data_IF_292519592808
#
_entry.id   IF_292519592808
#
_cell.length_a   1.000
_cell.length_b   1.000
_cell.length_c   1.000
_cell.angle_alpha   90.00
_cell.angle_beta   90.00
_cell.angle_gamma   90.00
#
_symmetry.space_group_name_H-M   'P 1'
#
loop_
_entity.id
_entity.type
_entity.pdbx_description
1 polymer ?
#
# COMPACT_ATOMS: atom_id res chain seq x y z
N UNK A 1 5.03 21.87 -54.92
CA UNK A 1 4.88 22.32 -53.19
C UNK A 1 3.68 22.13 -52.42
N UNK A 2 3.22 22.71 -52.65
CA UNK A 2 1.79 22.95 -51.78
C UNK A 2 0.89 21.70 -51.53
N UNK A 3 1.14 20.48 -51.82
CA UNK A 3 0.49 19.35 -51.85
C UNK A 3 1.68 18.68 -51.29
N UNK A 4 3.12 18.90 -51.08
CA UNK A 4 4.05 18.21 -50.40
C UNK A 4 4.10 18.76 -49.11
N UNK A 5 3.92 19.88 -48.54
CA UNK A 5 3.49 20.45 -47.42
C UNK A 5 2.37 20.22 -46.34
N UNK A 6 1.53 19.59 -47.37
CA UNK A 6 0.24 19.46 -46.65
C UNK A 6 -0.20 17.81 -46.25
N UNK A 7 0.93 16.95 -47.18
CA UNK A 7 1.00 15.64 -46.63
C UNK A 7 1.45 15.66 -45.74
N UNK A 8 2.76 16.12 -45.55
CA UNK A 8 3.68 16.22 -44.19
C UNK A 8 3.02 16.26 -43.00
N UNK A 9 2.13 17.40 -42.94
CA UNK A 9 1.48 17.98 -41.74
C UNK A 9 0.39 16.80 -41.32
N UNK A 10 -0.12 15.93 -42.55
CA UNK A 10 -1.08 14.97 -42.07
C UNK A 10 -0.62 14.08 -41.55
N UNK A 11 0.48 13.62 -41.66
CA UNK A 11 1.79 12.58 -41.05
C UNK A 11 2.16 12.70 -40.16
N UNK A 12 2.28 14.17 -39.19
CA UNK A 12 2.82 14.43 -37.80
C UNK A 12 1.65 14.59 -36.92
N UNK A 13 0.66 15.14 -37.82
CA UNK A 13 -0.80 14.73 -36.65
C UNK A 13 -0.98 13.37 -36.22
N UNK A 14 -0.69 12.58 -36.67
CA UNK A 14 -1.18 11.12 -35.76
C UNK A 14 0.29 10.40 -34.82
N UNK A 15 1.16 11.94 -34.36
CA UNK A 15 2.08 10.97 -33.20
C UNK A 15 2.17 11.78 -31.82
N UNK A 16 0.43 12.18 -32.15
CA UNK A 16 0.28 12.71 -30.56
C UNK A 16 -0.58 11.19 -30.07
N UNK A 17 0.01 11.02 -29.59
CA UNK A 17 -0.10 9.77 -28.87
C UNK A 17 -0.47 10.33 -27.44
N UNK A 18 -1.48 10.50 -26.63
CA UNK A 18 -2.37 10.32 -25.35
C UNK A 18 -1.29 9.36 -25.05
N UNK A 19 -0.61 9.44 -24.30
CA UNK A 19 0.11 8.25 -23.01
C UNK A 19 -0.17 8.55 -21.52
N UNK A 20 -1.85 8.70 -21.41
CA UNK A 20 -2.51 8.66 -20.56
C UNK A 20 -3.07 7.39 -19.79
N UNK A 21 -2.07 6.18 -20.94
CA UNK A 21 -2.53 4.87 -20.20
C UNK A 21 -1.21 4.09 -20.00
N UNK A 22 -1.21 3.71 -18.98
CA UNK A 22 -0.21 2.08 -19.05
C UNK A 22 -0.38 0.57 -19.95
N UNK A 23 0.00 0.90 -20.96
CA UNK A 23 -0.45 0.12 -21.87
C UNK A 23 0.54 -1.21 -21.44
N UNK A 24 -0.32 -2.63 -21.05
CA UNK A 24 0.66 -3.60 -20.67
C UNK A 24 -0.51 -4.52 -21.12
N UNK A 25 0.33 -5.54 -22.16
CA UNK A 25 0.00 -6.91 -23.01
C UNK A 25 -0.83 -7.82 -22.07
N UNK A 26 -0.57 -7.41 -20.68
CA UNK A 26 -1.48 -9.01 -19.74
C UNK A 26 -2.15 -8.38 -18.70
N UNK A 27 -2.28 -6.79 -18.53
CA UNK A 27 -3.50 -6.09 -17.46
C UNK A 27 -4.05 -5.25 -18.21
N UNK A 28 -5.22 -5.48 -17.33
CA UNK A 28 -6.31 -4.42 -17.25
C UNK A 28 -5.94 -2.85 -17.15
N UNK A 29 -5.84 -1.90 -17.96
CA UNK A 29 -5.64 -0.65 -18.23
C UNK A 29 -6.64 -0.01 -17.47
N UNK A 30 -6.38 0.72 -16.75
CA UNK A 30 -7.30 1.96 -16.35
C UNK A 30 -7.12 3.08 -16.61
N UNK A 31 -7.82 3.85 -16.65
CA UNK A 31 -7.78 5.74 -16.88
C UNK A 31 -7.20 6.31 -15.26
N UNK A 32 -6.42 7.56 -15.54
CA UNK A 32 -6.06 7.73 -14.39
C UNK A 32 -7.40 8.51 -13.42
N UNK A 33 -7.23 8.42 -12.41
CA UNK A 33 -7.93 9.39 -11.35
C UNK A 33 -7.86 10.21 -10.90
N UNK A 34 -8.35 11.04 -10.96
CA UNK A 34 -8.04 12.60 -10.86
C UNK A 34 -9.43 12.86 -8.92
N UNK A 35 -8.75 13.00 -8.38
CA UNK A 35 -9.59 13.94 -7.25
C UNK A 35 -9.39 15.00 -6.61
N UNK A 36 -10.49 15.83 -6.18
CA UNK A 36 -10.08 16.92 -5.66
C UNK A 36 -10.38 17.15 -4.05
N UNK A 37 -10.77 16.25 -3.39
CA UNK A 37 -10.95 16.50 -1.98
C UNK A 37 -9.89 15.18 -1.46
N UNK A 38 -9.63 14.35 -1.92
CA UNK A 38 -9.02 13.20 -1.20
C UNK A 38 -8.78 11.83 -2.70
N UNK A 39 -7.76 10.93 -1.95
CA UNK A 39 -7.58 9.63 -2.95
C UNK A 39 -6.95 8.97 -2.14
N UNK A 40 -7.60 7.36 -2.05
CA UNK A 40 -7.15 6.49 -1.60
C UNK A 40 -6.76 5.16 -2.79
N UNK A 41 -5.85 4.61 -2.09
CA UNK A 41 -5.58 3.31 -3.42
C UNK A 41 -4.93 2.39 -2.44
N UNK A 42 -5.58 0.97 -2.71
CA UNK A 42 -5.30 -0.43 -2.32
C UNK A 42 -4.97 -1.43 -2.77
N UNK A 43 -5.13 -2.53 -2.79
CA UNK A 43 -5.31 -3.63 -3.58
C UNK A 43 -6.66 -4.26 -3.47
N UNK A 44 -7.10 -3.64 -3.03
CA UNK A 44 -8.53 -4.64 -2.95
C UNK A 44 -9.54 -3.56 -2.93
N UNK A 45 -10.49 -3.23 -3.99
CA UNK A 45 -11.77 -2.63 -4.08
C UNK A 45 -12.76 -2.05 -2.93
N UNK A 46 -12.81 -2.93 -2.17
CA UNK A 46 -13.64 -3.08 -0.83
C UNK A 46 -12.81 -2.01 -0.11
N UNK A 47 -11.89 -2.37 0.09
CA UNK A 47 -10.71 -1.47 1.43
C UNK A 47 -10.33 -0.20 0.74
N UNK A 48 -10.19 0.42 -0.54
CA UNK A 48 -10.17 1.69 -1.20
C UNK A 48 -11.98 2.02 -1.10
N UNK A 49 -12.82 1.53 -1.18
CA UNK A 49 -13.91 2.46 -1.41
C UNK A 49 -14.52 2.66 0.32
N UNK A 50 -14.27 1.35 1.61
CA UNK A 50 -13.70 1.84 2.61
C UNK A 50 -13.34 3.15 3.11
N UNK A 51 -12.19 3.17 2.34
CA UNK A 51 -10.77 4.18 2.76
C UNK A 51 -11.77 5.99 2.47
N UNK A 52 -12.53 5.92 1.10
CA UNK A 52 -12.88 6.86 0.40
C UNK A 52 -14.27 7.35 1.24
N UNK A 53 -15.00 6.41 2.60
CA UNK A 53 -16.30 6.47 3.04
C UNK A 53 -15.39 7.34 4.30
N UNK A 54 -14.53 6.64 4.86
CA UNK A 54 -14.53 7.19 6.24
C UNK A 54 -14.18 8.72 5.90
N UNK A 55 -12.92 8.95 4.53
CA UNK A 55 -12.75 10.38 4.12
C UNK A 55 -13.77 11.05 3.93
N UNK A 56 -15.14 10.92 3.52
CA UNK A 56 -16.42 11.64 3.05
C UNK A 56 -17.14 11.77 4.70
N UNK A 57 -17.08 11.10 5.22
CA UNK A 57 -18.18 11.12 6.24
C UNK A 57 -16.98 11.97 7.31
N UNK A 58 -15.89 12.50 6.97
CA UNK A 58 -14.85 13.67 7.84
C UNK A 58 -13.83 12.91 8.52
N UNK A 59 -13.09 11.63 8.09
CA UNK A 59 -12.14 11.21 8.83
C UNK A 59 -10.81 12.02 8.22
N UNK A 60 -9.85 11.58 8.74
CA UNK A 60 -9.09 12.04 8.03
C UNK A 60 -8.09 10.77 7.45
N UNK A 61 -6.63 11.16 6.76
CA UNK A 61 -6.04 10.23 5.63
C UNK A 61 -5.85 8.91 6.98
N UNK A 62 -5.87 8.68 8.14
CA UNK A 62 -4.81 7.98 9.01
C UNK A 62 -6.21 6.92 9.06
N UNK A 63 -7.17 8.01 9.62
CA UNK A 63 -8.54 6.73 9.95
C UNK A 63 -8.85 6.07 8.73
N UNK A 64 -8.91 6.66 7.55
CA UNK A 64 -9.19 5.91 6.35
C UNK A 64 -8.33 4.42 5.89
N UNK A 65 -6.78 4.67 6.66
CA UNK A 65 -6.10 4.12 6.03
C UNK A 65 -5.72 2.65 7.14
N UNK A 66 -6.15 2.81 8.34
CA UNK A 66 -6.61 1.67 9.12
C UNK A 66 -7.85 1.38 8.85
N UNK A 67 -8.82 1.77 8.37
CA UNK A 67 -10.25 1.20 7.64
C UNK A 67 -10.14 0.99 6.78
N UNK A 68 -9.42 1.05 5.67
CA UNK A 68 -8.61 0.09 4.84
C UNK A 68 -8.21 -1.04 5.00
N UNK A 69 -7.08 -1.40 5.89
CA UNK A 69 -6.29 -2.14 6.16
C UNK A 69 -6.73 -2.72 7.06
N UNK A 70 -7.79 -2.98 7.98
CA UNK A 70 -8.88 -3.53 8.64
C UNK A 70 -9.53 -4.56 7.88
N UNK A 71 -10.14 -4.06 6.58
CA UNK A 71 -10.75 -4.48 5.51
C UNK A 71 -9.97 -5.48 4.44
N UNK A 72 -8.82 -4.96 4.25
CA UNK A 72 -7.84 -6.02 3.96
C UNK A 72 -7.26 -7.19 4.57
N UNK A 73 -7.35 -7.34 6.23
CA UNK A 73 -7.35 -8.35 6.93
C UNK A 73 -8.46 -9.52 6.80
N UNK A 74 -9.52 -9.10 6.07
CA UNK A 74 -10.92 -9.78 5.89
C UNK A 74 -10.72 -10.11 4.39
N UNK A 75 -10.13 -9.34 3.92
CA UNK A 75 -10.67 -9.58 2.16
C UNK A 75 -9.33 -10.15 1.17
N UNK A 76 -8.05 -9.77 1.89
CA UNK A 76 -6.78 -10.46 1.73
C UNK A 76 -6.04 -11.06 2.92
N UNK A 77 -6.63 -11.80 3.51
CA UNK A 77 -6.40 -12.83 4.74
C UNK A 77 -4.83 -13.26 4.71
N UNK A 78 -4.34 -13.57 3.66
CA UNK A 78 -2.84 -14.24 3.26
C UNK A 78 -1.78 -13.20 2.95
N UNK A 79 -1.56 -11.74 2.62
CA UNK A 79 -1.19 -10.59 3.02
C UNK A 79 -1.10 -9.73 4.03
N UNK A 80 -2.62 -9.50 4.66
CA UNK A 80 -2.63 -8.61 5.64
C UNK A 80 -3.84 -9.26 7.01
N UNK A 81 -3.76 -8.80 7.99
CA UNK A 81 -4.31 -9.56 9.02
C UNK A 81 -4.31 -8.54 10.60
N UNK A 82 -4.85 -8.64 11.43
CA UNK A 82 -4.53 -8.65 13.08
C UNK A 82 -2.89 -9.40 13.63
N UNK A 83 -3.13 -10.57 12.86
CA UNK A 83 -1.93 -11.13 13.77
C UNK A 83 -0.61 -10.77 13.05
N UNK A 84 -0.54 -9.80 12.38
CA UNK A 84 0.68 -9.43 11.80
C UNK A 84 1.31 -8.51 11.70
N UNK A 85 2.55 -7.71 11.14
CA UNK A 85 2.78 -6.63 10.80
C UNK A 85 2.38 -5.46 10.53
N UNK A 86 2.97 -4.00 10.71
CA UNK A 86 2.34 -2.90 10.64
C UNK A 86 3.38 -1.97 10.04
N UNK A 87 3.68 -1.19 8.95
CA UNK A 87 4.44 0.18 8.92
C UNK A 87 3.69 0.80 8.47
N UNK A 88 3.60 2.15 8.71
CA UNK A 88 3.48 3.41 8.19
C UNK A 88 4.74 4.42 7.99
N UNK A 89 4.62 5.61 6.86
CA UNK A 89 4.96 6.33 6.63
C UNK A 89 3.87 7.48 6.36
N UNK A 90 3.63 8.64 7.03
CA UNK A 90 2.57 10.03 7.31
C UNK A 90 3.18 11.16 7.04
N UNK A 91 2.55 11.58 6.19
CA UNK A 91 2.93 13.40 6.29
C UNK A 91 2.19 14.32 6.52
N UNK A 92 2.47 14.94 8.08
CA UNK A 92 1.66 15.94 8.50
C UNK A 92 1.75 17.53 8.15
N UNK A 93 0.49 17.78 7.44
CA UNK A 93 0.92 19.19 6.86
C UNK A 93 1.06 20.33 7.92
N UNK A 94 0.32 19.93 8.88
CA UNK A 94 0.40 20.89 10.13
C UNK A 94 2.03 21.23 10.84
N UNK A 95 2.67 19.93 10.91
CA UNK A 95 3.99 19.85 11.31
C UNK A 95 5.04 19.97 10.60
N UNK A 96 4.13 20.21 8.97
CA UNK A 96 5.55 20.25 7.95
C UNK A 96 6.22 19.15 8.26
N UNK A 97 5.77 17.91 8.35
CA UNK A 97 7.32 16.87 9.00
C UNK A 97 6.42 15.34 8.36
N UNK A 98 7.48 14.18 8.18
CA UNK A 98 7.17 12.93 7.86
C UNK A 98 7.24 12.60 8.94
N UNK A 99 6.60 11.08 9.55
CA UNK A 99 6.45 10.51 10.67
C UNK A 99 6.24 8.96 10.17
N UNK A 100 7.42 8.39 10.57
CA UNK A 100 7.50 6.69 10.39
C UNK A 100 7.12 5.85 11.53
N UNK A 101 6.16 5.30 11.31
CA UNK A 101 5.90 4.01 12.31
C UNK A 101 6.16 2.49 11.73
N UNK A 102 6.85 1.75 12.98
CA UNK A 102 7.75 0.36 12.66
C UNK A 102 6.63 -0.59 13.59
N UNK A 103 5.87 -1.03 13.44
CA UNK A 103 4.76 -1.84 14.61
C UNK A 103 4.87 -3.81 14.09
N UNK A 104 6.01 -3.85 13.69
CA UNK A 104 6.44 -5.42 13.19
C UNK A 104 6.20 -6.30 14.07
N UNK A 105 6.00 -5.85 15.83
CA UNK A 105 6.36 -6.50 17.08
C UNK A 105 7.42 -6.93 17.09
N UNK A 106 7.77 -7.69 18.36
CA UNK A 106 8.93 -8.25 18.72
C UNK A 106 9.03 -9.77 18.33
N UNK A 107 9.96 -10.06 18.84
CA UNK A 107 10.17 -11.81 18.69
C UNK A 107 9.43 -12.35 19.80
N UNK A 108 9.09 -13.28 20.03
CA UNK A 108 9.00 -13.83 21.62
C UNK A 108 10.28 -14.16 22.39
N UNK A 109 9.24 -13.89 23.82
CA UNK A 109 10.86 -13.55 24.65
C UNK A 109 11.83 -14.43 24.49
N UNK A 110 11.34 -15.71 24.67
CA UNK A 110 12.70 -16.61 24.63
C UNK A 110 13.05 -17.15 23.44
N UNK A 111 13.01 -16.38 22.63
CA UNK A 111 13.70 -16.53 20.73
C UNK A 111 14.63 -15.58 20.95
N UNK A 112 15.74 -16.16 21.12
CA UNK A 112 17.14 -15.65 21.61
C UNK A 112 18.09 -16.33 20.20
N UNK A 113 19.18 -15.99 19.85
CA UNK A 113 20.47 -16.36 19.05
C UNK A 113 20.62 -17.98 19.76
N UNK A 114 21.17 -17.51 21.15
CA UNK A 114 21.41 -18.60 21.66
C UNK A 114 20.77 -19.75 21.85
N UNK A 115 19.59 -19.87 21.75
CA UNK A 115 18.43 -20.63 21.63
C UNK A 115 18.31 -21.45 20.04
N UNK A 116 18.50 -20.70 19.60
CA UNK A 116 18.59 -20.95 18.00
C UNK A 116 19.85 -22.08 17.83
N UNK A 117 20.82 -21.26 18.13
CA UNK A 117 22.30 -22.34 18.13
C UNK A 117 22.14 -23.15 18.55
N UNK A 118 21.68 -23.55 19.96
CA UNK A 118 21.17 -24.47 20.45
C UNK A 118 20.14 -25.78 19.66
N UNK A 119 19.70 -25.49 18.70
CA UNK A 119 18.63 -26.01 18.00
C UNK A 119 19.24 -26.31 16.45
N UNK A 120 20.39 -26.30 16.25
CA UNK A 120 21.32 -26.40 14.68
C UNK A 120 20.55 -25.23 13.77
N UNK A 121 20.00 -24.12 14.75
CA UNK A 121 19.13 -23.10 13.39
C UNK A 121 20.07 -22.00 13.01
N UNK A 122 20.98 -21.67 12.51
CA UNK A 122 21.50 -20.80 11.67
C UNK A 122 20.75 -19.81 10.58
N UNK A 123 19.32 -20.35 10.50
CA UNK A 123 19.03 -19.16 9.73
C UNK A 123 17.26 -19.76 9.98
N UNK A 124 16.72 -18.72 10.60
CA UNK A 124 14.95 -19.02 10.82
C UNK A 124 13.79 -19.22 9.37
N UNK A 125 13.84 -20.53 9.13
CA UNK A 125 13.00 -20.95 7.72
C UNK A 125 11.81 -19.78 7.60
N UNK A 126 11.26 -19.65 6.26
CA UNK A 126 10.07 -18.75 6.31
C UNK A 126 9.21 -19.61 6.49
N UNK A 127 8.75 -20.70 6.46
CA UNK A 127 7.48 -21.15 7.32
C UNK A 127 7.64 -21.70 8.84
N UNK A 128 6.38 -21.91 9.53
CA UNK A 128 6.42 -22.80 11.12
C UNK A 128 6.78 -21.74 12.37
N UNK A 129 6.81 -21.95 13.31
CA UNK A 129 6.55 -21.01 14.47
C UNK A 129 7.43 -20.24 14.49
N UNK A 130 8.38 -21.02 14.45
CA UNK A 130 9.82 -19.94 14.56
C UNK A 130 9.96 -18.50 13.86
N UNK A 131 9.23 -17.95 12.16
CA UNK A 131 9.08 -16.80 12.11
C UNK A 131 8.32 -15.68 12.79
N UNK A 132 7.09 -16.52 13.55
CA UNK A 132 6.08 -15.92 14.00
C UNK A 132 6.46 -14.97 14.94
N UNK A 133 6.47 -12.93 14.89
CA UNK A 133 6.41 -12.49 15.81
C UNK A 133 5.25 -12.28 16.91
N UNK A 134 5.34 -11.73 17.82
CA UNK A 134 4.26 -11.45 18.33
C UNK A 134 2.93 -10.08 17.83
N UNK A 135 2.32 -10.00 17.46
CA UNK A 135 1.20 -9.31 16.43
C UNK A 135 1.67 -7.90 16.65
N UNK A 136 2.23 -6.90 15.61
CA UNK A 136 2.10 -5.64 16.15
C UNK A 136 0.97 -4.69 15.36
N UNK A 137 -0.01 -5.22 14.31
CA UNK A 137 -0.81 -4.48 13.73
C UNK A 137 -1.84 -3.70 14.34
N UNK A 138 -2.59 -3.95 15.34
CA UNK A 138 -3.42 -3.24 16.02
C UNK A 138 -2.71 -2.53 17.22
N UNK A 139 -1.60 -2.82 17.52
CA UNK A 139 -0.86 -1.71 18.15
C UNK A 139 -0.35 -0.39 17.47
N UNK A 140 -0.23 -0.71 16.16
CA UNK A 140 0.17 0.11 14.99
C UNK A 140 -1.00 1.19 15.11
N UNK A 141 -2.80 0.03 14.71
CA UNK A 141 -3.43 1.21 14.32
C UNK A 141 -3.27 2.24 15.69
N UNK A 142 -3.30 1.83 17.15
CA UNK A 142 -3.52 2.63 18.12
C UNK A 142 -2.64 3.68 17.90
N UNK A 143 -1.17 3.40 17.43
CA UNK A 143 -0.46 3.81 17.61
C UNK A 143 -0.67 5.42 16.67
N UNK A 144 -0.97 5.01 15.28
CA UNK A 144 -1.71 6.22 14.47
C UNK A 144 -2.43 6.90 14.72
N UNK A 145 -3.86 6.51 15.58
CA UNK A 145 -5.29 7.56 15.83
C UNK A 145 -4.42 8.16 17.01
#
# INVERSE_FOLDING_TARGET
MKFLTLTIFLFLSNYIISYDRILGKDFATRSEVIATNGMAATSHPLATQTAIDVLKDGGNAIDAAIAANAVLGLVEPTGCGIGGDLFAIVWIEEDKKLYGLNSSGPAAKDMTIKKLKAMDIDKIPPYGPLPVTVPGAVAGWTALH
#
